data_IF_814297386714
#
_entry.id   IF_814297386714
#
_cell.length_a   1.000
_cell.length_b   1.000
_cell.length_c   1.000
_cell.angle_alpha   90.00
_cell.angle_beta   90.00
_cell.angle_gamma   90.00
#
_symmetry.space_group_name_H-M   'P 1'
#
loop_
_entity.id
_entity.type
_entity.pdbx_description
1 polymer ?
#
# COMPACT_ATOMS: atom_id res chain seq x y z
N UNK A 1 11.29 -6.25 -7.00
CA UNK A 1 9.87 -6.27 -8.08
C UNK A 1 8.84 -6.80 -7.87
N UNK A 2 7.92 -6.04 -6.82
CA UNK A 2 6.73 -7.18 -6.31
C UNK A 2 5.78 -6.67 -6.84
N UNK A 3 4.80 -6.95 -6.66
CA UNK A 3 2.91 -6.29 -6.83
C UNK A 3 2.45 -6.62 -5.47
N UNK A 4 1.99 -5.21 -4.91
CA UNK A 4 1.57 -5.97 -3.65
C UNK A 4 -0.50 -5.31 -3.48
N UNK A 5 -0.78 -6.15 -3.81
CA UNK A 5 -2.54 -5.80 -3.27
C UNK A 5 -2.89 -4.87 -2.19
N UNK A 6 -3.38 -3.92 -1.93
CA UNK A 6 -3.76 -2.94 -1.26
C UNK A 6 -5.20 -2.91 -0.46
N UNK A 7 -5.55 -3.27 0.20
CA UNK A 7 -6.86 -4.16 0.48
C UNK A 7 -7.81 -3.11 0.77
N UNK A 8 -9.03 -2.49 0.92
CA UNK A 8 -9.76 -1.35 1.22
C UNK A 8 -9.46 -0.66 2.81
N UNK A 9 -9.40 -1.41 3.53
CA UNK A 9 -9.55 -1.28 4.71
C UNK A 9 -7.95 -2.17 5.27
N UNK A 10 -6.99 -0.98 6.34
CA UNK A 10 -6.02 -1.57 6.89
C UNK A 10 -5.69 -1.12 8.04
N UNK A 11 -6.29 -2.02 9.42
CA UNK A 11 -6.28 -1.53 10.34
C UNK A 11 -5.06 -2.54 11.36
N UNK A 12 -4.74 -1.51 12.22
CA UNK A 12 -3.35 -2.11 12.90
C UNK A 12 -2.02 -2.69 12.29
N UNK A 13 -1.80 -2.45 11.32
CA UNK A 13 -1.15 -3.39 10.23
C UNK A 13 -0.46 -2.27 9.63
N UNK A 14 0.79 -2.77 8.92
CA UNK A 14 2.08 -1.96 7.98
C UNK A 14 2.15 -2.69 6.73
N UNK A 15 1.54 -1.71 5.63
CA UNK A 15 1.99 -2.01 4.33
C UNK A 15 3.32 -1.34 3.93
N UNK A 16 4.29 -1.85 3.10
CA UNK A 16 5.12 -1.79 2.65
C UNK A 16 5.11 -1.89 1.03
N UNK A 17 5.48 -0.95 0.22
CA UNK A 17 5.52 -0.91 -1.46
C UNK A 17 7.39 -0.99 -1.00
N UNK A 18 8.03 -2.08 -1.63
CA UNK A 18 9.67 -1.82 -1.76
C UNK A 18 10.24 -0.73 -2.85
N UNK A 19 10.95 -0.77 -2.48
CA UNK A 19 11.72 0.03 -3.80
C UNK A 19 11.46 -0.93 -5.53
N UNK A 20 11.52 0.01 -6.23
CA UNK A 20 11.20 -0.88 -7.43
C UNK A 20 9.75 -1.31 -7.51
N UNK A 21 8.67 -1.65 -6.67
CA UNK A 21 7.77 -2.61 -6.11
C UNK A 21 6.57 -1.26 -6.93
N UNK A 22 5.27 -2.23 -7.19
CA UNK A 22 3.90 -1.42 -7.17
C UNK A 22 3.28 -2.14 -6.22
N UNK A 23 2.51 -1.05 -5.61
CA UNK A 23 1.20 -1.12 -4.92
C UNK A 23 -0.21 -0.75 -5.91
N UNK A 24 -0.99 -1.61 -5.61
CA UNK A 24 -1.99 -1.80 -6.27
C UNK A 24 -3.39 -1.68 -5.30
N UNK A 25 -4.19 -0.23 -5.75
CA UNK A 25 -5.46 -0.09 -4.65
C UNK A 25 -6.59 0.19 -5.60
N UNK A 26 -7.82 -0.60 -5.06
CA UNK A 26 -9.28 -0.39 -6.05
C UNK A 26 -10.10 0.87 -4.92
N UNK A 27 -10.11 1.71 -5.76
CA UNK A 27 -10.52 2.94 -4.87
C UNK A 27 -10.13 3.57 -3.65
N UNK A 28 -11.24 3.47 -2.39
CA UNK A 28 -10.54 3.96 -1.63
C UNK A 28 -10.06 3.23 -0.61
N UNK A 29 -8.88 3.68 0.17
CA UNK A 29 -8.50 2.67 1.27
C UNK A 29 -8.29 3.66 2.48
N UNK A 30 -8.62 2.68 3.41
CA UNK A 30 -8.53 3.61 4.51
C UNK A 30 -7.96 2.71 5.70
N UNK A 31 -7.35 3.61 6.26
CA UNK A 31 -6.25 3.30 6.98
C UNK A 31 -6.62 3.69 8.39
N UNK A 32 -7.33 2.59 9.53
CA UNK A 32 -7.44 2.82 10.33
C UNK A 32 -6.41 2.33 11.72
N UNK A 33 -6.73 3.36 13.08
CA UNK A 33 -5.72 2.34 14.29
C UNK A 33 -4.38 2.95 13.59
N UNK A 34 -3.58 1.93 14.03
CA UNK A 34 -2.27 2.10 13.73
C UNK A 34 -1.24 1.95 12.68
N UNK A 35 -2.33 1.82 11.62
CA UNK A 35 -2.31 1.20 10.16
C UNK A 35 -1.12 2.27 9.59
N UNK A 36 -0.01 1.66 8.82
CA UNK A 36 0.45 2.54 7.73
C UNK A 36 0.53 2.04 6.56
N UNK A 37 1.14 3.04 5.75
CA UNK A 37 1.27 2.24 4.23
C UNK A 37 2.48 3.17 3.77
N UNK A 38 3.76 2.89 3.22
CA UNK A 38 4.93 3.01 3.14
C UNK A 38 5.75 3.11 1.36
N UNK A 39 5.60 3.74 1.00
CA UNK A 39 5.98 3.67 -0.69
C UNK A 39 7.95 3.61 -0.52
N UNK A 40 8.60 3.16 -0.50
CA UNK A 40 10.43 2.73 -0.42
C UNK A 40 10.95 3.51 -1.78
N UNK A 41 11.86 4.08 -1.57
CA UNK A 41 12.40 4.14 -2.81
C UNK A 41 11.67 4.67 -4.52
N UNK A 42 12.06 3.48 -4.88
CA UNK A 42 11.36 4.03 -6.44
C UNK A 42 9.87 3.04 -6.38
N UNK A 43 9.19 3.05 -5.28
CA UNK A 43 7.91 2.22 -5.87
C UNK A 43 7.12 3.80 -5.88
N UNK A 44 5.73 2.77 -6.73
CA UNK A 44 4.97 3.37 -6.98
C UNK A 44 3.48 2.55 -6.23
N UNK A 45 2.26 3.80 -6.63
CA UNK A 45 1.00 3.03 -6.19
C UNK A 45 0.07 3.72 -6.68
N UNK A 46 -0.09 2.73 -7.53
CA UNK A 46 -1.51 3.19 -8.22
C UNK A 46 -2.83 2.87 -7.30
N UNK A 47 -3.88 3.68 -7.75
CA UNK A 47 -5.19 3.65 -7.43
C UNK A 47 -6.39 3.62 -8.71
N UNK A 48 -6.64 2.63 -8.75
CA UNK A 48 -8.05 2.46 -9.97
C UNK A 48 -9.32 2.53 -9.29
#
# INVERSE_FOLDING_TARGET
>A
NYTVFIPPSVTNEQYIIPDRSVGIAIGTVELLGDATLSILGNGTLGVL
#
